data_IF_321738178519
#
_entry.id   IF_321738178519
#
_cell.length_a   1.000
_cell.length_b   1.000
_cell.length_c   1.000
_cell.angle_alpha   90.00
_cell.angle_beta   90.00
_cell.angle_gamma   90.00
#
_symmetry.space_group_name_H-M   'P 1'
#
loop_
_entity.id
_entity.type
_entity.pdbx_description
1 polymer ?
#
# COMPACT_ATOMS: atom_id res chain seq x y z
N UNK A 1 16.59 -5.39 21.91
CA UNK A 1 15.78 -5.20 21.59
C UNK A 1 14.29 -4.98 20.54
N UNK A 2 13.30 -4.75 21.43
CA UNK A 2 11.72 -5.18 20.74
C UNK A 2 11.77 -4.98 19.52
N UNK A 3 12.31 -4.10 18.68
CA UNK A 3 12.39 -3.62 17.25
C UNK A 3 13.06 -5.15 16.37
N UNK A 4 13.80 -5.98 16.61
CA UNK A 4 14.52 -6.68 16.13
C UNK A 4 13.55 -8.26 16.20
N UNK A 5 12.31 -8.19 16.97
CA UNK A 5 11.70 -8.91 16.89
C UNK A 5 10.18 -9.14 16.18
N UNK A 6 10.43 -10.17 15.45
CA UNK A 6 8.89 -10.46 14.39
C UNK A 6 7.20 -9.96 15.09
N UNK A 7 7.73 -10.50 16.65
CA UNK A 7 6.47 -11.17 16.81
C UNK A 7 5.86 -9.41 17.62
N UNK A 8 6.49 -8.52 17.64
CA UNK A 8 6.40 -7.24 18.32
C UNK A 8 6.02 -6.26 16.83
N UNK A 9 6.39 -7.17 15.74
CA UNK A 9 5.83 -6.34 14.62
C UNK A 9 4.49 -6.55 14.57
N UNK A 10 4.75 -7.61 14.58
CA UNK A 10 3.14 -8.78 14.04
C UNK A 10 1.87 -8.28 15.00
N UNK A 11 1.98 -8.39 16.69
CA UNK A 11 1.30 -7.84 17.96
C UNK A 11 0.72 -6.20 17.24
N UNK A 12 1.81 -5.31 16.39
CA UNK A 12 1.25 -3.71 16.22
C UNK A 12 0.63 -3.74 15.00
N UNK A 13 0.75 -4.56 14.16
CA UNK A 13 -0.38 -4.96 12.90
C UNK A 13 -1.43 -5.80 13.20
N UNK A 14 -1.62 -6.64 13.98
CA UNK A 14 -2.78 -7.32 15.01
C UNK A 14 -3.63 -6.04 15.18
N UNK A 15 -3.45 -5.30 16.42
CA UNK A 15 -4.04 -4.03 16.75
C UNK A 15 -4.60 -3.03 16.06
N UNK A 16 -3.71 -2.86 14.56
CA UNK A 16 -4.45 -2.19 13.38
C UNK A 16 -4.89 -3.05 12.84
N UNK A 17 -5.49 -4.08 12.72
CA UNK A 17 -6.13 -4.96 11.89
C UNK A 17 -6.88 -5.09 12.88
N UNK A 18 -7.16 -5.11 14.15
CA UNK A 18 -8.65 -4.99 14.93
C UNK A 18 -9.34 -3.77 14.67
N UNK A 19 -8.68 -2.48 14.78
CA UNK A 19 -9.21 -1.24 14.88
C UNK A 19 -9.94 -0.74 13.01
N UNK A 20 -9.14 -1.44 12.05
CA UNK A 20 -10.16 -1.84 10.88
C UNK A 20 -11.08 -2.28 10.74
N UNK A 21 -11.01 -3.60 11.73
CA UNK A 21 -12.26 -4.25 11.19
C UNK A 21 -13.56 -3.97 12.04
N UNK A 22 -13.02 -3.25 13.22
CA UNK A 22 -14.30 -2.60 13.68
C UNK A 22 -14.57 -1.50 13.39
N UNK A 23 -13.87 -0.61 12.20
CA UNK A 23 -14.65 0.32 11.92
C UNK A 23 -15.02 -0.08 10.41
N UNK A 24 -14.74 -1.05 9.95
CA UNK A 24 -15.27 -1.25 8.83
C UNK A 24 -16.44 -2.24 8.70
N UNK A 25 -16.55 -2.77 9.76
CA UNK A 25 -17.81 -3.34 10.51
C UNK A 25 -18.83 -2.37 10.33
N UNK A 26 -18.77 -1.02 11.35
CA UNK A 26 -19.68 -0.50 11.29
C UNK A 26 -20.45 0.32 9.82
N UNK A 27 -19.85 0.25 8.71
CA UNK A 27 -19.77 0.66 7.48
C UNK A 27 -21.27 -0.60 6.92
N UNK A 28 -21.05 -1.38 7.75
CA UNK A 28 -22.46 -2.42 7.15
C UNK A 28 -23.77 -2.35 8.23
N UNK A 29 -23.01 -2.29 9.22
CA UNK A 29 -24.57 -1.70 10.32
C UNK A 29 -25.53 -0.94 10.22
N UNK A 30 -26.55 -1.46 10.60
CA UNK A 30 -27.74 0.42 10.19
C UNK A 30 -27.92 0.69 11.08
N UNK A 31 -27.42 2.20 10.84
CA UNK A 31 -26.87 3.39 11.65
C UNK A 31 -26.50 3.33 11.99
N UNK A 32 -24.54 2.85 11.52
CA UNK A 32 -23.37 2.38 11.98
C UNK A 32 -22.39 4.13 11.28
N UNK A 33 -21.97 4.53 11.76
CA UNK A 33 -20.97 5.35 11.73
C UNK A 33 -19.42 5.34 11.78
N UNK A 34 -18.92 5.04 10.75
CA UNK A 34 -17.28 4.31 10.47
C UNK A 34 -16.62 5.93 9.98
N UNK A 35 -15.62 6.15 11.53
CA UNK A 35 -14.47 6.62 11.55
C UNK A 35 -13.51 6.46 9.88
N UNK A 36 -13.83 7.06 9.05
CA UNK A 36 -12.84 6.64 7.38
C UNK A 36 -11.70 7.12 7.83
N UNK A 37 -11.47 8.37 8.33
CA UNK A 37 -10.19 8.64 8.90
C UNK A 37 -9.15 7.35 9.42
N UNK A 38 -10.07 7.10 10.47
CA UNK A 38 -9.28 5.84 11.52
C UNK A 38 -9.61 4.24 10.55
N UNK A 39 -10.11 4.14 9.95
CA UNK A 39 -10.79 2.78 8.89
C UNK A 39 -9.00 3.09 7.95
N UNK A 40 -8.80 3.78 7.44
CA UNK A 40 -7.74 3.91 6.17
C UNK A 40 -6.71 4.39 6.91
N UNK A 41 -6.43 5.24 8.00
CA UNK A 41 -4.88 4.44 8.60
C UNK A 41 -4.71 3.54 9.58
N UNK A 42 -5.56 3.14 9.63
CA UNK A 42 -5.38 1.56 10.57
C UNK A 42 -4.42 0.53 9.57
N UNK A 43 -5.75 0.83 7.90
CA UNK A 43 -5.37 -0.07 7.29
C UNK A 43 -3.97 0.11 6.92
N UNK A 44 -3.41 1.14 6.44
CA UNK A 44 -2.18 1.85 5.74
C UNK A 44 -1.22 1.06 7.55
N UNK A 45 -1.35 1.21 8.68
CA UNK A 45 -0.18 0.62 9.78
C UNK A 45 -0.12 -0.60 9.08
N UNK A 46 -1.95 -1.40 9.00
CA UNK A 46 -1.38 -2.62 9.13
C UNK A 46 -0.56 -3.52 8.05
N UNK A 47 -0.51 -2.64 7.29
CA UNK A 47 0.65 -2.97 5.68
C UNK A 47 2.20 -2.46 5.93
N UNK A 48 1.80 -1.59 6.78
CA UNK A 48 3.32 -1.32 7.38
C UNK A 48 3.64 -1.78 8.25
N UNK A 49 3.02 -2.47 9.50
CA UNK A 49 3.71 -3.55 10.16
C UNK A 49 3.97 -4.86 9.72
N UNK A 50 3.17 -5.45 9.32
CA UNK A 50 3.19 -6.57 8.98
C UNK A 50 4.04 -6.81 7.76
N UNK A 51 4.53 -5.98 6.78
CA UNK A 51 5.76 -5.07 5.86
C UNK A 51 6.99 -5.75 6.81
N UNK A 52 6.77 -4.90 7.76
CA UNK A 52 8.19 -4.78 8.86
C UNK A 52 8.09 -5.94 9.57
N UNK A 53 7.19 -6.77 10.08
CA UNK A 53 7.25 -8.20 10.84
C UNK A 53 8.14 -8.98 9.62
N UNK A 54 7.81 -8.82 8.33
CA UNK A 54 8.43 -10.37 7.24
C UNK A 54 10.02 -9.65 7.19
N UNK A 55 10.07 -8.38 7.14
CA UNK A 55 11.46 -7.78 6.76
C UNK A 55 12.29 -8.39 8.09
N UNK A 56 11.79 -8.33 9.27
CA UNK A 56 12.67 -8.58 10.26
C UNK A 56 12.84 -10.64 10.26
N UNK A 57 11.71 -11.00 10.27
CA UNK A 57 11.62 -12.26 9.82
C UNK A 57 12.63 -12.59 9.15
N UNK A 58 12.53 -12.72 7.85
CA UNK A 58 13.66 -12.83 6.79
C UNK A 58 14.65 -12.66 7.50
N UNK A 59 15.26 -11.39 7.70
CA UNK A 59 16.40 -11.09 7.85
C UNK A 59 17.32 -12.23 9.02
N UNK A 60 16.57 -13.06 9.79
CA UNK A 60 16.64 -13.47 10.87
C UNK A 60 16.70 -15.41 10.81
N UNK A 61 16.02 -15.70 9.53
CA UNK A 61 16.36 -16.34 8.37
C UNK A 61 17.68 -16.22 7.78
N UNK A 62 17.90 -15.45 7.19
CA UNK A 62 19.29 -14.95 6.79
C UNK A 62 20.47 -15.38 7.40
N UNK A 63 20.54 -14.80 8.91
CA UNK A 63 21.52 -14.89 9.27
C UNK A 63 20.89 -16.67 10.50
N UNK A 64 20.50 -17.01 10.00
CA UNK A 64 20.68 -18.47 10.27
C UNK A 64 19.80 -18.34 11.76
N UNK A 65 19.47 -17.50 12.67
CA UNK A 65 18.82 -17.45 13.91
C UNK A 65 17.21 -18.53 13.72
N UNK A 66 16.53 -18.35 12.51
CA UNK A 66 15.36 -18.96 12.01
C UNK A 66 15.90 -20.24 11.01
N UNK A 67 14.94 -20.62 10.72
CA UNK A 67 15.37 -22.11 9.63
C UNK A 67 14.72 -21.62 8.66
N UNK A 68 13.00 -21.23 9.25
CA UNK A 68 12.24 -21.04 7.80
C UNK A 68 11.89 -19.86 8.33
N UNK A 69 10.88 -18.73 7.53
CA UNK A 69 9.84 -17.81 7.98
C UNK A 69 8.64 -18.99 8.02
N UNK A 70 7.79 -18.42 9.59
CA UNK A 70 6.73 -18.56 10.03
C UNK A 70 5.60 -17.93 9.91
N UNK A 71 5.54 -16.73 10.03
CA UNK A 71 4.90 -15.92 9.44
C UNK A 71 4.02 -15.37 8.07
N UNK A 72 5.26 -15.29 7.01
CA UNK A 72 5.19 -14.54 5.72
C UNK A 72 3.98 -14.98 5.30
N UNK A 73 3.46 -16.32 4.82
CA UNK A 73 2.37 -16.44 4.25
C UNK A 73 1.12 -15.64 4.86
N UNK A 74 0.77 -16.70 5.87
CA UNK A 74 -0.45 -15.28 7.20
C UNK A 74 -0.57 -14.68 6.58
N UNK A 75 -0.05 -13.66 6.98
CA UNK A 75 0.16 -11.81 7.00
C UNK A 75 0.19 -11.61 5.95
N UNK A 76 0.53 -11.87 4.91
CA UNK A 76 0.41 -11.47 3.15
C UNK A 76 -0.97 -12.16 2.68
N UNK A 77 -1.47 -13.26 3.12
CA UNK A 77 -2.70 -13.67 2.58
C UNK A 77 -3.89 -12.49 3.40
N UNK A 78 -3.77 -12.16 4.48
CA UNK A 78 -4.31 -10.91 5.70
C UNK A 78 -4.38 -9.91 5.06
N UNK A 79 -3.26 -9.40 4.13
CA UNK A 79 -2.92 -7.79 3.70
C UNK A 79 -3.72 -8.45 2.06
N UNK A 80 -3.72 -9.30 1.37
CA UNK A 80 -4.62 -9.95 0.07
C UNK A 80 -5.59 -9.33 0.29
N UNK A 81 -6.47 -10.02 1.18
CA UNK A 81 -7.75 -9.46 1.46
C UNK A 81 -8.18 -8.09 1.83
N UNK A 82 -7.66 -7.58 2.42
CA UNK A 82 -8.12 -5.96 2.29
C UNK A 82 -7.09 -5.00 1.62
N UNK A 83 -6.10 -5.87 0.30
CA UNK A 83 -5.58 -4.49 0.16
C UNK A 83 -6.49 -3.43 -1.35
N UNK A 84 -7.51 -4.15 -1.83
CA UNK A 84 -8.59 -3.60 -2.65
C UNK A 84 -9.18 -2.16 -2.13
N UNK A 85 -9.08 -2.32 -0.21
CA UNK A 85 -9.25 -1.03 0.43
C UNK A 85 -8.62 0.22 0.42
N UNK A 86 -7.47 0.06 -0.44
CA UNK A 86 -6.27 0.99 -0.52
C UNK A 86 -6.65 2.16 -1.71
N UNK A 87 -7.24 1.09 -2.66
CA UNK A 87 -8.24 2.58 -3.44
C UNK A 87 -8.96 3.31 -3.36
N UNK A 88 -10.13 2.31 -2.45
CA UNK A 88 -10.91 3.53 -2.01
C UNK A 88 -10.77 4.49 -1.31
N UNK A 89 -9.39 4.42 0.22
CA UNK A 89 -8.94 4.95 0.92
C UNK A 89 -8.40 6.08 -0.06
N UNK A 90 -7.22 6.16 -1.11
CA UNK A 90 -6.56 6.75 -2.52
C UNK A 90 -7.51 7.39 -3.15
N UNK A 91 -8.94 6.84 -3.30
CA UNK A 91 -10.13 8.07 -4.15
C UNK A 91 -10.45 8.90 -3.27
N UNK A 92 -10.57 8.45 -2.01
CA UNK A 92 -11.38 9.37 -0.64
C UNK A 92 -10.65 10.69 -0.89
N UNK A 93 -9.39 9.90 -0.03
CA UNK A 93 -8.50 11.32 -0.08
C UNK A 93 -8.00 12.08 -1.38
N UNK A 94 -7.94 11.48 -2.52
CA UNK A 94 -7.66 12.79 -3.74
C UNK A 94 -8.89 13.23 -4.20
N UNK A 95 -10.24 12.74 -3.83
CA UNK A 95 -11.56 13.92 -3.74
C UNK A 95 -11.24 14.68 -3.22
N UNK A 96 -10.65 14.83 -1.37
CA UNK A 96 -10.72 15.55 -0.53
C UNK A 96 -9.98 16.70 -0.87
N UNK A 97 -9.16 16.38 -1.81
CA UNK A 97 -7.70 17.30 -1.87
C UNK A 97 -6.66 16.88 -0.91
N UNK A 98 -6.47 15.83 -0.40
CA UNK A 98 -5.36 15.12 0.11
C UNK A 98 -4.72 14.16 -0.33
N UNK A 99 -4.02 15.05 -1.41
CA UNK A 99 -3.02 14.19 -2.38
C UNK A 99 -1.90 13.78 -1.82
N UNK A 100 -1.45 13.98 -0.26
CA UNK A 100 -0.38 13.36 0.38
C UNK A 100 -0.69 11.67 1.05
N UNK A 101 -1.80 11.88 1.66
CA UNK A 101 -2.58 10.16 1.59
C UNK A 101 -3.04 9.09 0.39
N UNK A 102 -3.45 10.50 -0.80
CA UNK A 102 -3.86 9.79 -2.09
C UNK A 102 -2.73 9.29 -2.30
N UNK A 103 -1.76 9.93 -2.52
CA UNK A 103 -0.69 8.73 -2.83
C UNK A 103 0.17 8.24 -2.09
N UNK A 104 0.15 8.26 -0.88
CA UNK A 104 0.73 7.16 0.13
C UNK A 104 -0.48 5.41 -0.24
N UNK A 105 -2.08 5.30 -0.29
CA UNK A 105 -2.35 4.63 -0.35
C UNK A 105 -2.28 4.30 -1.44
N UNK A 106 -2.63 4.85 -2.86
CA UNK A 106 -2.24 3.99 -4.12
C UNK A 106 -0.95 3.85 -4.09
N UNK A 107 0.23 4.26 -3.95
CA UNK A 107 1.17 3.89 -4.01
C UNK A 107 1.59 2.55 -3.15
N UNK A 108 1.28 2.16 -2.16
CA UNK A 108 1.24 1.34 -0.94
C UNK A 108 0.70 -0.24 -2.00
N UNK A 109 -0.52 0.06 -2.78
CA UNK A 109 -1.48 -0.61 -3.64
C UNK A 109 -0.38 -1.44 -4.56
N UNK A 110 0.66 -0.14 -5.52
CA UNK A 110 1.01 -0.45 -6.59
C UNK A 110 2.41 -1.00 -6.12
N UNK A 111 2.66 -0.98 -4.68
CA UNK A 111 4.38 -1.35 -4.54
C UNK A 111 3.94 -2.99 -3.96
N UNK A 112 3.04 -3.40 -3.29
CA UNK A 112 2.80 -4.96 -3.12
C UNK A 112 2.95 -5.83 -3.56
N UNK A 113 2.51 -5.91 -5.43
CA UNK A 113 3.47 -7.06 -6.30
C UNK A 113 4.61 -7.04 -6.50
N UNK A 114 5.45 -6.14 -6.04
CA UNK A 114 6.73 -6.21 -5.89
C UNK A 114 7.54 -6.52 -4.63
N UNK A 115 6.93 -6.29 -3.45
CA UNK A 115 7.66 -6.93 -2.10
C UNK A 115 7.39 -8.41 -2.34
N UNK A 116 8.75 -9.01 -1.78
CA UNK A 116 8.72 -10.53 -1.92
C UNK A 116 7.79 -11.18 -0.66
N UNK A 117 7.35 -10.59 0.19
CA UNK A 117 6.24 -10.88 0.96
C UNK A 117 5.10 -11.29 0.31
N UNK A 118 5.04 -10.71 -0.99
CA UNK A 118 3.33 -11.72 -1.84
C UNK A 118 4.39 -12.44 -2.75
N UNK A 119 5.08 -13.20 -3.07
CA UNK A 119 5.72 -13.25 -4.07
C UNK A 119 4.44 -14.89 -4.45
N UNK A 120 4.07 -15.57 -3.43
CA UNK A 120 3.31 -16.64 -3.44
C UNK A 120 1.51 -16.15 -3.78
N UNK A 121 1.24 -14.97 -3.41
CA UNK A 121 -0.01 -14.87 -3.52
C UNK A 121 -0.31 -14.07 -5.24
N UNK A 122 -1.01 -14.78 -5.95
CA UNK A 122 -1.11 -14.42 -7.19
C UNK A 122 -1.95 -13.41 -7.71
N UNK A 123 -2.91 -13.32 -6.63
CA UNK A 123 -3.75 -11.98 -6.99
C UNK A 123 -3.55 -11.08 -6.49
N UNK A 124 -1.99 -11.01 -5.91
CA UNK A 124 -1.55 -9.56 -6.19
C UNK A 124 -0.26 -9.55 -6.93
N UNK A 125 0.11 -11.11 -6.75
CA UNK A 125 1.45 -10.52 -8.58
C UNK A 125 0.69 -10.25 -9.90
N UNK A 126 -0.43 -10.66 -10.08
CA UNK A 126 -0.79 -10.46 -11.47
C UNK A 126 -2.11 -9.48 -11.58
N UNK A 127 -2.08 -8.42 -10.76
CA UNK A 127 -3.17 -7.42 -10.63
C UNK A 127 -2.55 -7.16 -11.65
N UNK A 128 -3.66 -6.69 -12.77
CA UNK A 128 -4.05 -6.28 -13.65
C UNK A 128 -4.29 -4.58 -13.75
N UNK A 129 -4.89 -4.34 -12.19
CA UNK A 129 -5.27 -2.66 -11.87
C UNK A 129 -4.46 -2.01 -11.20
N UNK A 130 -3.14 -2.76 -11.25
CA UNK A 130 -1.63 -2.11 -11.00
C UNK A 130 -1.15 -0.77 -11.86
N UNK A 131 -1.17 -0.93 -13.38
CA UNK A 131 -1.05 0.14 -14.45
C UNK A 131 -2.23 1.75 -14.15
N UNK A 132 -3.45 1.14 -13.83
CA UNK A 132 -4.48 2.35 -12.95
C UNK A 132 -4.41 3.18 -12.08
N UNK A 133 -3.95 1.93 -11.17
CA UNK A 133 -3.78 2.83 -9.69
C UNK A 133 -2.61 3.51 -9.63
N UNK A 134 -1.38 3.19 -10.55
CA UNK A 134 0.11 3.83 -10.52
C UNK A 134 -0.43 5.15 -10.95
N UNK A 135 -1.39 5.04 -12.44
CA UNK A 135 -1.44 6.04 -13.04
C UNK A 135 -2.44 7.45 -11.66
N UNK A 136 -2.97 6.63 -11.29
CA UNK A 136 -3.63 7.74 -9.92
C UNK A 136 -2.86 8.25 -8.72
N UNK A 137 -1.48 7.20 -8.69
CA UNK A 137 -0.25 7.68 -7.86
C UNK A 137 0.48 9.17 -8.34
N UNK A 138 0.97 9.07 -9.76
CA UNK A 138 1.21 9.78 -10.27
C UNK A 138 0.20 10.55 -10.51
N UNK A 139 -0.67 11.17 -10.73
CA UNK A 139 -1.46 12.57 -10.46
C UNK A 139 -1.47 13.16 -9.02
N UNK A 140 -1.59 11.78 -8.07
CA UNK A 140 -1.33 12.69 -6.81
C UNK A 140 0.05 13.36 -6.76
N UNK A 141 1.10 12.92 -6.95
CA UNK A 141 2.33 12.88 -6.82
C UNK A 141 2.28 14.35 -7.49
N UNK A 142 2.22 14.79 -9.01
CA UNK A 142 2.14 15.94 -9.93
C UNK A 142 0.83 16.71 -8.83
N UNK A 143 0.37 16.51 -8.19
CA UNK A 143 -0.84 17.78 -7.49
C UNK A 143 0.01 18.52 -6.34
N UNK A 144 1.23 17.21 -5.59
CA UNK A 144 1.94 17.74 -4.85
C UNK A 144 3.46 18.62 -5.23
N UNK A 145 3.56 18.20 -6.46
CA UNK A 145 4.80 18.89 -7.14
C UNK A 145 6.21 17.50 -6.68
N UNK A 146 5.57 16.28 -6.31
CA UNK A 146 6.73 15.68 -5.72
C UNK A 146 7.44 14.37 -7.22
N UNK A 147 8.26 15.22 -8.41
CA UNK A 147 8.66 14.74 -9.10
C UNK A 147 9.06 13.59 -8.82
N UNK A 148 10.16 12.84 -7.71
CA UNK A 148 10.58 11.85 -7.08
C UNK A 148 9.24 10.85 -7.51
N UNK A 149 8.36 10.63 -6.87
CA UNK A 149 6.84 10.25 -7.22
C UNK A 149 6.55 10.44 -8.05
N UNK A 150 6.33 11.10 -9.26
CA UNK A 150 6.01 10.80 -10.41
C UNK A 150 6.94 9.92 -11.52
N UNK A 151 8.40 10.36 -11.24
CA UNK A 151 9.63 9.48 -11.76
C UNK A 151 9.31 7.62 -11.28
N UNK A 152 9.09 7.55 -9.98
CA UNK A 152 8.46 6.50 -9.31
C UNK A 152 7.84 5.60 -10.23
N UNK A 153 6.36 6.03 -10.28
CA UNK A 153 5.27 5.33 -10.75
C UNK A 153 4.70 5.70 -11.84
N UNK A 154 5.39 6.61 -12.74
CA UNK A 154 5.01 6.95 -13.89
C UNK A 154 5.11 5.40 -14.77
N UNK A 155 6.41 4.89 -14.74
CA UNK A 155 6.39 3.58 -15.31
C UNK A 155 6.15 2.65 -15.82
N UNK A 156 5.10 2.73 -14.39
CA UNK A 156 4.05 1.72 -14.37
C UNK A 156 2.41 2.08 -14.79
N UNK A 157 2.64 3.27 -14.74
CA UNK A 157 0.78 4.25 -14.84
C UNK A 157 0.70 3.99 -16.41
N UNK A 158 1.98 4.33 -17.22
CA UNK A 158 2.05 4.62 -18.54
C UNK A 158 1.44 3.54 -19.29
N UNK A 159 1.31 2.23 -18.59
CA UNK A 159 1.35 0.56 -19.45
C UNK A 159 -0.55 0.79 -19.47
N UNK A 160 -1.55 1.55 -18.74
CA UNK A 160 -2.76 1.78 -18.81
C UNK A 160 -3.28 2.18 -19.87
N UNK A 161 -4.27 1.50 -20.83
CA UNK A 161 -4.04 1.42 -21.89
C UNK A 161 -4.54 3.18 -22.38
N UNK A 162 -5.79 3.15 -21.35
CA UNK A 162 -6.53 4.44 -21.99
C UNK A 162 -5.93 5.55 -21.29
N UNK A 163 -5.38 5.68 -19.91
CA UNK A 163 -5.20 6.82 -18.98
C UNK A 163 -3.58 7.48 -18.70
N UNK A 164 -2.91 5.75 -19.59
CA UNK A 164 -1.08 6.00 -19.38
C UNK A 164 -0.72 7.28 -19.66
N UNK A 165 -1.25 7.94 -20.88
CA UNK A 165 -0.76 9.00 -21.46
C UNK A 165 -0.44 10.30 -20.42
N UNK A 166 -1.46 10.01 -19.33
CA UNK A 166 -1.67 10.98 -18.27
C UNK A 166 0.26 11.35 -17.31
N UNK A 167 0.45 9.84 -17.17
CA UNK A 167 1.32 9.22 -16.50
C UNK A 167 2.76 9.75 -17.59
N UNK A 168 2.68 9.66 -18.60
CA UNK A 168 3.65 9.69 -19.63
C UNK A 168 3.91 11.69 -19.84
N UNK A 169 3.20 12.29 -19.86
CA UNK A 169 2.97 13.88 -19.83
C UNK A 169 3.60 14.22 -18.35
N UNK A 170 3.06 13.79 -17.23
CA UNK A 170 3.59 14.02 -16.11
C UNK A 170 5.00 14.03 -15.96
N UNK A 171 5.71 12.56 -15.89
CA UNK A 171 6.95 12.37 -16.49
C UNK A 171 7.78 13.14 -17.20
N UNK A 172 7.35 13.63 -18.37
CA UNK A 172 8.10 14.73 -19.12
C UNK A 172 8.31 15.89 -18.61
N UNK A 173 7.03 16.26 -18.30
CA UNK A 173 7.42 18.02 -17.00
C UNK A 173 8.19 17.38 -15.79
N UNK A 174 7.91 15.84 -15.39
CA UNK A 174 8.93 16.10 -14.26
C UNK A 174 10.78 16.35 -14.26
N UNK A 175 10.75 16.10 -15.35
CA UNK A 175 12.35 15.77 -16.27
C UNK A 175 12.46 17.24 -16.35
N UNK A 176 11.51 17.96 -17.05
CA UNK A 176 11.95 19.59 -17.85
C UNK A 176 12.09 20.33 -16.18
N UNK A 177 11.47 19.90 -15.11
CA UNK A 177 11.93 20.74 -13.96
C UNK A 177 13.05 20.31 -13.07
N UNK A 178 13.85 19.16 -13.13
CA UNK A 178 15.08 18.45 -12.77
C UNK A 178 15.90 19.22 -13.55
N UNK A 179 16.26 20.35 -14.59
CA UNK A 179 17.38 21.11 -15.57
C UNK A 179 17.37 22.60 -14.95
#
# INVERSE_FOLDING_TARGET
>A
STANDPETWKLAGDLQKSIYDDENMKLYLPGGQADTTKLYNSLAKMFEYYMKCDEVEQAKVKSGELKKPKLRKKLAKSLATVRPQLTNAGSDAFNKGNYADALKYFGLFVETPQNPMFEEVAEVKNDTLVPLIANYAVMAANSLNDNNSVIKYAPLGKNHKEEGWRSLMCLADAYSKGE
#
